data_IF_893733697279
#
_entry.id   IF_893733697279
#
_cell.length_a   1.000
_cell.length_b   1.000
_cell.length_c   1.000
_cell.angle_alpha   90.00
_cell.angle_beta   90.00
_cell.angle_gamma   90.00
#
_symmetry.space_group_name_H-M   'P 1'
#
loop_
_entity.id
_entity.type
_entity.pdbx_description
1 polymer ?
#
# COMPACT_ATOMS: atom_id res chain seq x y z
N UNK A 1 43.38 -42.12 -6.99
CA UNK A 1 41.78 -41.93 -6.93
C UNK A 1 41.36 -40.51 -6.02
N UNK A 2 42.04 -40.27 -4.89
CA UNK A 2 41.71 -39.38 -4.24
C UNK A 2 41.57 -37.46 -5.31
N UNK A 3 42.54 -37.41 -6.18
CA UNK A 3 42.59 -36.81 -6.81
C UNK A 3 41.31 -36.81 -8.04
N UNK A 4 40.81 -37.62 -8.52
CA UNK A 4 39.26 -37.69 -9.34
C UNK A 4 38.24 -37.50 -8.19
N UNK A 5 38.40 -37.98 -7.10
CA UNK A 5 37.33 -37.04 -6.49
C UNK A 5 37.50 -35.40 -5.91
N UNK A 6 38.19 -35.28 -5.79
CA UNK A 6 38.50 -33.36 -5.14
C UNK A 6 38.09 -32.66 -6.23
N UNK A 7 38.18 -33.48 -7.57
CA UNK A 7 37.55 -32.39 -8.84
C UNK A 7 36.38 -32.47 -8.66
N UNK A 8 35.90 -33.73 -8.72
CA UNK A 8 34.18 -33.89 -9.20
C UNK A 8 33.46 -33.26 -7.87
N UNK A 9 34.09 -32.94 -6.59
CA UNK A 9 33.66 -32.17 -5.56
C UNK A 9 33.68 -30.89 -6.16
N UNK A 10 34.77 -30.28 -6.45
CA UNK A 10 34.77 -28.75 -7.15
C UNK A 10 34.16 -28.51 -8.10
N UNK A 11 33.90 -29.32 -9.00
CA UNK A 11 32.69 -28.79 -10.23
C UNK A 11 31.71 -28.75 -9.60
N UNK A 12 31.05 -30.14 -8.92
CA UNK A 12 29.87 -29.62 -7.73
C UNK A 12 29.47 -28.32 -7.31
N UNK A 13 30.38 -28.22 -6.44
CA UNK A 13 30.55 -26.74 -5.86
C UNK A 13 30.07 -25.81 -6.32
N UNK A 14 31.07 -25.77 -7.76
CA UNK A 14 30.60 -24.25 -8.59
C UNK A 14 29.56 -24.59 -9.52
N UNK A 15 28.79 -25.70 -9.84
CA UNK A 15 27.32 -25.95 -10.68
C UNK A 15 26.76 -25.40 -9.34
N UNK A 16 26.44 -25.86 -8.28
CA UNK A 16 25.70 -25.35 -7.37
C UNK A 16 25.88 -23.97 -6.97
N UNK A 17 26.74 -23.23 -7.01
CA UNK A 17 26.93 -21.30 -6.64
C UNK A 17 26.60 -21.08 -8.00
N UNK A 18 26.89 -21.86 -9.05
CA UNK A 18 26.37 -21.45 -10.31
C UNK A 18 24.56 -21.39 -10.20
N UNK A 19 24.21 -22.49 -10.32
CA UNK A 19 22.92 -22.56 -9.84
C UNK A 19 21.56 -21.55 -8.99
N UNK A 20 22.80 -21.46 -7.62
CA UNK A 20 22.12 -20.67 -6.82
C UNK A 20 22.05 -19.14 -7.18
N UNK A 21 23.30 -18.45 -7.84
CA UNK A 21 23.39 -17.27 -8.57
C UNK A 21 22.42 -17.40 -9.39
N UNK A 22 21.55 -17.97 -10.19
CA UNK A 22 20.84 -17.83 -10.95
C UNK A 22 19.40 -18.16 -10.70
N UNK A 23 18.86 -18.67 -9.32
CA UNK A 23 17.96 -18.94 -8.75
C UNK A 23 17.73 -17.46 -8.28
N UNK A 24 18.93 -16.72 -7.52
CA UNK A 24 18.69 -15.18 -6.70
C UNK A 24 17.92 -14.16 -7.88
N UNK A 25 18.64 -14.78 -9.04
CA UNK A 25 18.40 -13.30 -10.01
C UNK A 25 17.28 -13.66 -10.30
N UNK A 26 16.43 -14.98 -10.46
CA UNK A 26 15.33 -15.01 -11.31
C UNK A 26 14.53 -14.81 -10.48
N UNK A 27 14.65 -14.81 -9.38
CA UNK A 27 13.28 -14.25 -7.96
C UNK A 27 13.77 -13.10 -8.11
N UNK A 28 14.63 -12.55 -7.74
CA UNK A 28 14.49 -10.84 -8.53
C UNK A 28 13.76 -10.37 -9.20
N UNK A 29 14.42 -10.89 -10.36
CA UNK A 29 13.18 -10.86 -11.92
C UNK A 29 11.52 -10.81 -11.13
N UNK A 30 11.37 -11.75 -10.10
CA UNK A 30 9.54 -12.30 -9.73
C UNK A 30 8.62 -11.37 -9.16
N UNK A 31 10.14 -10.86 -8.07
CA UNK A 31 9.70 -10.06 -7.16
C UNK A 31 9.66 -8.42 -7.58
N UNK A 32 10.32 -8.18 -8.65
CA UNK A 32 10.13 -6.82 -9.71
C UNK A 32 8.74 -6.55 -10.40
N UNK A 33 8.81 -8.11 -11.08
CA UNK A 33 7.26 -8.11 -11.80
C UNK A 33 6.15 -7.89 -11.03
N UNK A 34 6.04 -8.67 -9.84
CA UNK A 34 5.30 -8.69 -8.19
C UNK A 34 4.44 -7.67 -8.31
N UNK A 35 6.31 -6.86 -7.69
CA UNK A 35 5.76 -5.48 -7.52
C UNK A 35 5.14 -4.49 -8.73
N UNK A 36 5.46 -4.35 -10.14
CA UNK A 36 4.77 -3.65 -10.77
C UNK A 36 3.51 -4.06 -10.94
N UNK A 37 3.13 -4.91 -11.09
CA UNK A 37 1.96 -5.40 -10.96
C UNK A 37 0.90 -5.23 -10.19
N UNK A 38 1.19 -5.20 -8.35
CA UNK A 38 0.71 -4.93 -7.88
C UNK A 38 0.66 -3.01 -7.76
N UNK A 39 1.34 -2.72 -8.21
CA UNK A 39 1.45 -1.03 -8.36
C UNK A 39 0.07 -0.60 -9.17
N UNK A 40 0.42 -0.97 -10.37
CA UNK A 40 -0.60 -1.22 -11.76
C UNK A 40 -1.99 -1.55 -11.06
N UNK A 41 -2.13 -2.42 -10.33
CA UNK A 41 -3.42 -2.92 -9.67
C UNK A 41 -4.20 -2.21 -8.54
N UNK A 42 -2.96 -1.43 -7.98
CA UNK A 42 -3.48 -0.44 -6.85
C UNK A 42 -3.57 0.70 -7.67
N UNK A 43 -3.55 1.30 -8.34
CA UNK A 43 -3.72 2.44 -9.82
C UNK A 43 -4.82 2.47 -10.46
N UNK A 44 -5.44 1.07 -10.73
CA UNK A 44 -6.04 0.73 -11.00
C UNK A 44 -7.97 0.94 -10.29
N UNK A 45 -7.47 0.05 -9.08
CA UNK A 45 -8.54 0.66 -7.54
C UNK A 45 -8.59 1.67 -7.65
N UNK A 46 -7.16 2.75 -7.66
CA UNK A 46 -7.50 4.44 -7.30
C UNK A 46 -8.24 5.05 -8.41
N UNK A 47 -8.28 5.03 -9.40
CA UNK A 47 -9.18 5.17 -10.69
C UNK A 47 -10.54 5.10 -10.63
N UNK A 48 -10.83 4.23 -10.00
CA UNK A 48 -12.27 3.82 -9.66
C UNK A 48 -12.77 4.23 -8.67
N UNK A 49 -12.42 4.36 -7.44
CA UNK A 49 -12.30 5.25 -6.08
C UNK A 49 -12.75 7.01 -7.09
N UNK A 50 -11.79 7.41 -7.33
CA UNK A 50 -11.77 8.55 -7.85
C UNK A 50 -12.95 9.09 -8.84
N UNK A 51 -13.47 8.15 -9.76
CA UNK A 51 -14.71 8.14 -10.47
C UNK A 51 -16.03 8.30 -9.89
N UNK A 52 -15.66 7.89 -8.60
CA UNK A 52 -17.50 8.20 -7.88
C UNK A 52 -17.27 9.33 -7.45
N UNK A 53 -16.24 10.45 -7.57
CA UNK A 53 -16.57 11.55 -7.09
C UNK A 53 -16.75 12.23 -8.36
N UNK A 54 -16.10 12.02 -9.38
CA UNK A 54 -16.81 12.64 -11.22
C UNK A 54 -18.26 12.43 -11.38
N UNK A 55 -18.57 10.90 -10.37
CA UNK A 55 -20.46 10.48 -11.03
C UNK A 55 -21.10 11.55 -9.76
N UNK A 56 -20.44 11.40 -8.89
CA UNK A 56 -21.22 12.14 -7.67
C UNK A 56 -20.17 13.35 -6.83
N UNK A 57 -20.12 14.49 -7.69
CA UNK A 57 -19.49 15.69 -7.24
C UNK A 57 -19.83 15.94 -5.61
N UNK A 58 -21.02 16.41 -5.24
CA UNK A 58 -21.91 16.28 -4.29
C UNK A 58 -20.85 15.29 -3.01
N UNK A 59 -20.50 14.03 -3.36
CA UNK A 59 -19.63 13.51 -2.27
C UNK A 59 -18.25 13.93 -1.84
N UNK A 60 -17.88 13.95 -2.86
CA UNK A 60 -16.20 14.90 -3.02
C UNK A 60 -16.34 15.76 -1.59
N UNK A 61 -17.61 17.10 -1.40
CA UNK A 61 -17.49 18.38 -0.90
C UNK A 61 -17.74 17.81 0.22
N UNK A 62 -18.74 16.38 0.86
CA UNK A 62 -19.23 16.07 2.20
C UNK A 62 -17.68 15.02 3.07
N UNK A 63 -16.96 14.74 1.72
CA UNK A 63 -15.60 13.54 1.92
C UNK A 63 -14.38 14.32 2.87
N UNK A 64 -14.35 15.88 1.77
CA UNK A 64 -13.24 16.33 2.44
C UNK A 64 -13.45 17.87 2.90
N UNK A 65 -14.22 18.46 2.86
CA UNK A 65 -14.84 19.31 3.29
C UNK A 65 -15.87 19.29 4.83
N UNK A 66 -15.63 19.24 6.19
CA UNK A 66 -16.10 18.96 6.98
C UNK A 66 -17.49 20.45 6.97
N UNK A 67 -17.41 21.48 6.77
CA UNK A 67 -18.12 22.72 6.43
C UNK A 67 -19.48 22.64 5.91
N UNK A 68 -19.53 21.68 5.52
CA UNK A 68 -21.12 21.36 4.45
C UNK A 68 -22.35 20.90 5.30
N UNK A 69 -23.04 21.05 4.92
CA UNK A 69 -24.82 20.60 5.55
C UNK A 69 -24.30 19.00 5.59
N UNK A 70 -25.04 18.27 6.86
CA UNK A 70 -24.78 16.64 7.11
C UNK A 70 -25.54 15.83 5.82
N UNK A 71 -24.62 14.96 5.28
CA UNK A 71 -24.93 13.91 4.27
C UNK A 71 -26.48 13.43 4.41
N UNK A 72 -27.09 13.24 3.24
CA UNK A 72 -28.64 12.09 3.63
C UNK A 72 -28.19 10.62 3.92
N UNK A 73 -29.22 9.94 4.43
CA UNK A 73 -28.98 8.62 5.09
C UNK A 73 -28.55 7.85 3.92
N UNK A 74 -28.74 7.99 2.79
CA UNK A 74 -28.08 7.47 1.34
C UNK A 74 -26.70 8.08 1.46
N UNK A 75 -26.30 9.11 1.42
CA UNK A 75 -24.43 9.63 1.21
C UNK A 75 -24.26 9.23 2.46
N UNK A 76 -24.93 9.02 3.65
CA UNK A 76 -23.32 8.32 4.50
C UNK A 76 -22.96 7.06 4.36
N UNK A 77 -24.03 6.11 3.66
CA UNK A 77 -23.33 4.82 3.10
C UNK A 77 -22.62 5.17 2.10
N UNK A 78 -23.00 6.17 1.20
CA UNK A 78 -21.99 6.05 0.05
C UNK A 78 -20.57 6.54 0.84
N UNK A 79 -20.66 7.36 1.42
CA UNK A 79 -19.28 7.89 2.04
C UNK A 79 -18.65 6.66 3.43
N UNK A 80 -19.52 6.10 3.59
CA UNK A 80 -18.23 4.97 4.23
C UNK A 80 -18.25 4.33 2.99
N UNK A 81 -19.14 3.44 2.21
CA UNK A 81 -18.44 2.36 1.07
C UNK A 81 -16.84 3.31 0.25
N UNK A 82 -16.87 4.17 0.54
CA UNK A 82 -15.94 5.32 -0.14
C UNK A 82 -14.85 5.08 0.75
N UNK A 83 -14.90 5.30 1.79
CA UNK A 83 -13.52 5.19 3.62
C UNK A 83 -13.43 3.95 3.53
N UNK A 84 -14.06 2.77 2.91
CA UNK A 84 -13.58 1.35 3.03
C UNK A 84 -13.01 1.09 1.93
N UNK A 85 -13.44 1.45 0.76
CA UNK A 85 -12.28 1.56 -0.79
C UNK A 85 -10.92 2.22 -0.27
N UNK A 86 -11.08 3.58 -0.27
CA UNK A 86 -9.98 3.97 0.45
C UNK A 86 -8.95 3.39 0.99
N UNK A 87 -9.35 3.11 2.45
CA UNK A 87 -8.25 2.47 3.33
C UNK A 87 -7.88 0.96 2.94
N UNK A 88 -8.50 0.25 2.23
CA UNK A 88 -8.08 -0.74 1.63
C UNK A 88 -6.81 -0.61 0.17
N UNK A 89 -7.40 0.65 -0.26
CA UNK A 89 -5.97 0.72 -1.31
C UNK A 89 -5.06 1.30 -0.93
N UNK A 90 -5.10 1.73 0.28
CA UNK A 90 -3.80 2.45 0.74
C UNK A 90 -2.95 1.60 1.81
N UNK A 91 -3.88 0.67 2.40
CA UNK A 91 -3.56 -0.44 3.24
C UNK A 91 -2.49 -1.31 2.31
N UNK A 92 -2.88 -2.02 1.20
CA UNK A 92 -2.40 -2.20 0.14
C UNK A 92 -1.37 -1.92 -0.23
N UNK A 93 -1.35 -0.18 -0.28
CA UNK A 93 -0.52 0.56 -1.24
C UNK A 93 0.60 0.33 -0.25
N UNK A 94 0.90 0.64 1.29
CA UNK A 94 1.58 0.82 2.62
C UNK A 94 2.53 -0.53 2.74
N UNK A 95 1.35 -1.79 2.30
CA UNK A 95 2.44 -3.17 2.85
C UNK A 95 3.17 -3.19 1.20
N UNK A 96 2.37 -3.27 0.72
CA UNK A 96 3.37 -3.44 -0.92
C UNK A 96 4.55 -2.76 -0.93
N UNK A 97 4.47 -0.96 -0.64
CA UNK A 97 5.69 -0.37 -0.66
C UNK A 97 6.59 -1.04 0.51
N UNK A 98 6.31 -1.54 1.96
CA UNK A 98 7.37 -2.02 3.13
C UNK A 98 7.68 -3.38 2.31
N UNK A 99 7.26 -3.64 1.66
CA UNK A 99 7.81 -5.24 0.93
C UNK A 99 8.29 -4.93 -0.28
N UNK A 100 8.61 -3.99 -1.15
CA UNK A 100 9.64 -3.55 -2.08
C UNK A 100 10.71 -2.71 -1.54
N UNK A 101 10.52 -2.15 -0.47
CA UNK A 101 11.70 -1.55 -0.11
C UNK A 101 12.88 -2.23 0.41
N UNK A 102 12.79 -3.43 0.31
CA UNK A 102 13.95 -4.07 1.06
C UNK A 102 14.26 -4.81 -0.35
N UNK A 103 13.76 -4.68 -1.18
CA UNK A 103 14.34 -4.92 -2.33
C UNK A 103 15.20 -3.59 -3.89
N UNK A 104 15.15 -2.16 -2.76
CA UNK A 104 15.23 -0.99 -3.58
C UNK A 104 14.83 -0.57 -4.76
N UNK A 105 13.10 -1.14 -4.75
CA UNK A 105 12.11 -0.30 -5.72
C UNK A 105 11.47 0.72 -5.08
N UNK A 106 11.75 1.16 -3.74
CA UNK A 106 11.38 2.73 -3.90
C UNK A 106 10.52 3.20 -4.76
N UNK A 107 11.58 3.44 -5.94
CA UNK A 107 10.81 5.01 -7.09
C UNK A 107 9.74 3.77 -7.70
N UNK A 108 9.52 2.56 -7.85
CA UNK A 108 7.67 1.99 -7.85
C UNK A 108 6.33 2.46 -7.39
N UNK A 109 7.07 2.68 -6.09
CA UNK A 109 5.90 2.86 -4.78
C UNK A 109 5.09 4.22 -4.82
N UNK A 110 6.34 4.92 -5.05
CA UNK A 110 6.38 6.72 -4.78
C UNK A 110 6.12 6.66 -3.23
N UNK A 111 5.61 7.74 -3.04
CA UNK A 111 5.58 8.26 -1.33
C UNK A 111 4.33 7.80 -0.72
N UNK A 112 3.78 6.73 -0.22
CA UNK A 112 2.86 6.20 0.34
C UNK A 112 2.42 6.60 1.50
N UNK A 113 3.58 6.90 2.00
CA UNK A 113 3.51 7.12 3.95
C UNK A 113 3.14 9.03 3.84
N UNK A 114 3.70 9.88 2.84
CA UNK A 114 3.08 10.86 2.53
C UNK A 114 1.89 11.56 2.02
N UNK A 115 1.20 10.00 1.13
CA UNK A 115 0.35 10.27 0.45
C UNK A 115 -1.14 10.11 1.56
N UNK A 116 -0.75 8.81 2.18
CA UNK A 116 -1.40 8.50 3.37
C UNK A 116 -0.94 9.89 4.28
N UNK A 117 -0.51 10.34 4.98
CA UNK A 117 -0.51 11.41 5.51
C UNK A 117 -1.72 12.67 5.39
N UNK A 118 -1.39 13.04 4.25
CA UNK A 118 -2.49 13.72 3.33
C UNK A 118 -4.03 13.53 3.52
N UNK A 119 -4.06 12.40 2.86
CA UNK A 119 -5.47 11.98 2.83
C UNK A 119 -6.09 12.02 4.63
N UNK A 120 -5.43 11.10 5.50
CA UNK A 120 -5.61 11.68 6.80
C UNK A 120 -6.23 12.76 7.38
N UNK A 121 -5.30 13.78 7.18
CA UNK A 121 -5.71 15.17 7.33
C UNK A 121 -6.73 15.66 6.60
N UNK A 122 -7.01 15.16 5.35
CA UNK A 122 -7.82 16.23 4.60
C UNK A 122 -9.51 15.32 4.62
N UNK A 123 -9.59 14.24 5.31
CA UNK A 123 -11.12 13.36 5.31
C UNK A 123 -11.32 12.88 6.84
N UNK A 124 -12.01 13.40 7.47
CA UNK A 124 -12.54 12.71 8.42
C UNK A 124 -13.74 11.49 8.87
N UNK A 125 -14.29 11.16 7.77
CA UNK A 125 -14.79 9.58 7.16
C UNK A 125 -13.75 8.91 7.02
N UNK A 126 -12.91 9.14 6.54
CA UNK A 126 -11.82 8.29 6.13
C UNK A 126 -11.19 8.03 7.99
N UNK A 127 -10.79 8.89 8.96
CA UNK A 127 -9.89 8.37 9.77
C UNK A 127 -11.23 7.98 10.95
N UNK A 128 -12.51 8.03 10.25
CA UNK A 128 -13.41 7.77 11.87
C UNK A 128 -13.55 6.21 11.16
N UNK A 129 -13.69 5.37 9.66
CA UNK A 129 -13.61 4.17 9.22
C UNK A 129 -12.59 3.55 9.89
N UNK A 130 -11.12 4.00 9.48
CA UNK A 130 -9.92 3.23 9.83
C UNK A 130 -9.91 3.38 11.61
N UNK A 131 -10.30 3.87 12.44
CA UNK A 131 -10.33 3.81 14.14
C UNK A 131 -11.67 2.71 13.91
N UNK A 132 -12.64 2.42 13.45
CA UNK A 132 -12.94 1.21 13.24
C UNK A 132 -12.88 -0.26 12.75
N UNK A 133 -12.10 -0.32 11.88
CA UNK A 133 -11.26 -0.93 10.88
C UNK A 133 -10.06 -1.56 11.64
N UNK A 134 -10.21 -3.10 12.37
CA UNK A 134 -8.89 -3.53 12.43
C UNK A 134 -8.44 -4.05 11.62
N UNK A 135 -8.69 -4.37 10.65
CA UNK A 135 -8.22 -5.29 9.18
C UNK A 135 -7.12 -4.24 8.29
N UNK A 136 -6.99 -3.14 8.64
CA UNK A 136 -6.43 -2.00 8.23
C UNK A 136 -5.15 -1.98 9.26
N UNK A 137 -4.11 -2.44 9.58
CA UNK A 137 -3.18 -2.33 10.94
C UNK A 137 -1.72 -1.56 10.55
N UNK A 138 -1.62 -1.07 9.00
CA UNK A 138 -0.59 -0.27 8.45
C UNK A 138 -1.31 1.02 8.48
N UNK A 139 -2.48 1.18 8.18
CA UNK A 139 -3.53 2.82 8.72
C UNK A 139 -3.29 2.75 9.87
N UNK A 140 -3.73 2.19 10.32
CA UNK A 140 -3.91 2.35 11.98
C UNK A 140 -2.70 2.81 12.58
N UNK A 141 -1.78 2.46 12.25
CA UNK A 141 -0.29 3.30 12.87
C UNK A 141 0.10 4.16 12.14
N UNK A 142 -0.55 4.31 11.29
CA UNK A 142 -0.28 5.78 10.47
C UNK A 142 -1.24 6.94 11.33
N UNK A 143 -2.32 6.83 11.33
CA UNK A 143 -3.63 7.74 12.38
C UNK A 143 -3.19 7.87 13.64
N UNK A 144 -2.55 6.56 14.25
CA UNK A 144 -2.24 7.01 15.30
C UNK A 144 -0.95 7.80 15.36
N UNK A 145 0.05 8.20 14.57
CA UNK A 145 0.93 8.93 14.29
C UNK A 145 0.53 10.31 14.16
N UNK A 146 -0.20 10.74 13.18
CA UNK A 146 -1.12 11.61 13.08
C UNK A 146 -1.76 12.08 13.53
N UNK A 147 -2.48 11.59 14.83
CA UNK A 147 -3.60 12.13 15.78
C UNK A 147 -2.14 12.13 16.90
N UNK A 148 -1.28 11.96 17.20
CA UNK A 148 0.05 12.27 18.22
C UNK A 148 0.51 13.37 17.65
N UNK A 149 0.75 14.04 16.46
CA UNK A 149 1.31 15.08 16.11
C UNK A 149 -0.04 16.28 16.30
N UNK A 150 -1.20 15.97 16.00
CA UNK A 150 -2.49 16.79 15.76
C UNK A 150 -3.29 17.30 16.77
N UNK A 151 -3.22 16.26 17.75
CA UNK A 151 -3.84 16.42 19.19
C UNK A 151 -3.61 18.04 19.92
N UNK A 152 -4.79 19.22 19.82
CA UNK A 152 -4.24 20.17 20.75
C UNK A 152 -3.75 19.55 21.96
N UNK A 153 -2.71 20.03 22.63
CA UNK A 153 -1.66 20.22 23.72
C UNK A 153 -3.48 20.66 24.49
N UNK A 154 -3.89 19.88 25.66
CA UNK A 154 -5.27 20.40 26.73
C UNK A 154 -4.57 20.82 27.94
#
# INVERSE_FOLDING_TARGET
>A
MQLVSTLAVLASVLVFAYQARELARQTRVANQVAGTVAHRDTMAYWGRWASVFIEYPELYAHYYDETQAEPTAVDRVRLKIIAEQQSGVMEQALLTSRQLAVYDYSWIVGDWDDYVALELASSSWLRAFIRESPEVPALLEHLARYESTHEPEV
#
